data_IF_344926207445
#
_entry.id   IF_344926207445
#
_cell.length_a   1.000
_cell.length_b   1.000
_cell.length_c   1.000
_cell.angle_alpha   90.00
_cell.angle_beta   90.00
_cell.angle_gamma   90.00
#
_symmetry.space_group_name_H-M   'P 1'
#
loop_
_entity.id
_entity.type
_entity.pdbx_description
1 polymer ?
#
# COMPACT_ATOMS: atom_id res chain seq x y z
N UNK A 1 -26.67 16.66 -20.17
CA UNK A 1 -26.21 16.89 -19.17
C UNK A 1 -25.04 15.60 -18.95
N UNK A 2 -23.86 16.24 -18.82
CA UNK A 2 -22.53 15.74 -18.72
C UNK A 2 -22.65 15.25 -17.33
N UNK A 3 -22.16 13.66 -17.17
CA UNK A 3 -22.41 12.67 -16.04
C UNK A 3 -23.91 12.97 -15.35
N UNK A 4 -24.93 12.93 -15.92
CA UNK A 4 -26.01 12.58 -15.72
C UNK A 4 -27.26 12.68 -16.66
N UNK A 5 -28.53 12.38 -16.84
CA UNK A 5 -29.75 12.25 -17.15
C UNK A 5 -30.29 13.47 -17.01
N UNK A 6 -31.16 13.72 -18.65
CA UNK A 6 -32.37 15.02 -18.36
C UNK A 6 -33.01 14.39 -18.17
N UNK A 7 -33.67 15.33 -16.93
CA UNK A 7 -35.14 14.78 -16.59
C UNK A 7 -35.92 15.62 -16.45
N UNK A 8 -36.16 16.93 -17.09
CA UNK A 8 -37.11 18.07 -18.15
C UNK A 8 -36.26 19.02 -18.55
N UNK A 9 -36.93 20.01 -19.18
CA UNK A 9 -36.37 21.26 -19.81
C UNK A 9 -35.72 21.73 -19.10
N UNK A 10 -33.84 21.90 -19.51
CA UNK A 10 -32.91 22.21 -18.51
C UNK A 10 -32.51 21.62 -17.49
N UNK A 11 -33.28 20.56 -17.42
CA UNK A 11 -33.07 20.37 -15.80
C UNK A 11 -32.34 18.41 -16.06
N UNK A 12 -31.09 18.88 -15.14
CA UNK A 12 -30.39 17.56 -15.51
C UNK A 12 -30.73 16.64 -14.09
N UNK A 13 -30.46 15.73 -14.19
CA UNK A 13 -30.40 14.60 -12.32
C UNK A 13 -28.96 14.20 -12.70
N UNK A 14 -27.98 14.07 -12.08
CA UNK A 14 -26.85 13.56 -11.72
C UNK A 14 -26.83 12.17 -11.61
N UNK A 15 -25.98 10.96 -12.54
CA UNK A 15 -25.84 9.62 -12.16
C UNK A 15 -25.42 9.40 -11.06
N UNK A 16 -25.15 8.01 -9.99
CA UNK A 16 -25.05 7.16 -8.70
C UNK A 16 -23.39 7.64 -8.95
N UNK A 17 -23.23 8.32 -7.63
CA UNK A 17 -21.88 8.74 -7.11
C UNK A 17 -21.37 10.18 -7.88
N UNK A 18 -22.50 10.68 -8.44
CA UNK A 18 -22.12 12.45 -9.35
C UNK A 18 -22.94 13.31 -8.39
N UNK A 19 -22.69 14.73 -8.02
CA UNK A 19 -23.44 15.85 -7.24
C UNK A 19 -23.56 17.27 -8.07
N UNK A 20 -24.41 17.80 -8.07
CA UNK A 20 -24.76 18.81 -8.77
C UNK A 20 -23.77 19.67 -8.05
N UNK A 21 -22.84 20.81 -9.22
CA UNK A 21 -22.06 21.60 -8.53
C UNK A 21 -21.90 22.39 -9.69
N UNK A 22 -22.43 24.02 -9.38
CA UNK A 22 -22.33 24.89 -10.36
C UNK A 22 -23.46 24.45 -12.03
N UNK A 23 -24.46 24.09 -11.47
CA UNK A 23 -24.87 23.27 -12.70
C UNK A 23 -24.50 21.86 -13.38
N UNK A 24 -22.96 21.61 -12.85
CA UNK A 24 -22.73 20.47 -13.62
C UNK A 24 -22.44 19.22 -12.81
N UNK A 25 -22.71 18.07 -13.31
CA UNK A 25 -22.52 16.77 -12.65
C UNK A 25 -21.37 16.32 -12.47
N UNK A 26 -20.34 16.71 -10.97
CA UNK A 26 -19.07 16.28 -10.79
C UNK A 26 -19.14 15.11 -10.06
N UNK A 27 -17.72 14.08 -10.06
CA UNK A 27 -17.78 13.07 -9.08
C UNK A 27 -17.87 13.71 -7.77
N UNK A 28 -18.51 12.49 -6.78
CA UNK A 28 -18.38 12.39 -5.43
C UNK A 28 -17.72 11.34 -4.86
N UNK A 29 -16.75 11.90 -3.95
CA UNK A 29 -15.80 11.05 -3.18
C UNK A 29 -16.22 11.37 -1.55
N UNK A 30 -16.68 10.34 -1.12
CA UNK A 30 -16.97 10.34 0.29
C UNK A 30 -16.93 10.78 1.41
N UNK A 31 -15.64 10.02 1.44
CA UNK A 31 -14.35 10.27 2.24
C UNK A 31 -13.48 11.81 1.78
N UNK A 32 -13.88 12.51 0.52
CA UNK A 32 -12.98 13.83 -0.08
C UNK A 32 -11.72 13.46 -0.33
N UNK A 33 -10.85 14.17 -1.24
CA UNK A 33 -10.04 13.91 -1.27
C UNK A 33 -8.72 14.95 -1.20
N UNK A 34 -8.42 14.81 -0.05
CA UNK A 34 -7.36 15.46 0.48
C UNK A 34 -6.14 15.74 0.49
N UNK A 35 -5.87 16.93 -0.46
CA UNK A 35 -4.45 16.73 -1.26
C UNK A 35 -4.36 15.96 -2.75
N UNK A 36 -5.57 16.34 -3.30
CA UNK A 36 -5.86 15.69 -4.52
C UNK A 36 -7.35 16.29 -5.10
N UNK A 37 -7.90 15.46 -6.01
CA UNK A 37 -9.33 16.12 -6.78
C UNK A 37 -9.96 14.39 -7.31
N UNK A 38 -11.04 14.51 -6.93
CA UNK A 38 -12.21 13.54 -6.86
C UNK A 38 -12.41 13.48 -8.59
N UNK A 39 -11.52 12.52 -9.00
CA UNK A 39 -11.99 12.22 -10.71
C UNK A 39 -12.96 11.31 -11.56
N UNK A 40 -13.54 10.72 -10.54
CA UNK A 40 -14.18 9.83 -10.63
C UNK A 40 -14.77 9.15 -9.58
N UNK A 41 -15.97 8.52 -9.33
CA UNK A 41 -17.10 8.26 -7.83
C UNK A 41 -15.96 7.64 -7.04
N UNK A 42 -15.86 8.17 -5.78
CA UNK A 42 -14.40 7.53 -4.84
C UNK A 42 -13.30 7.11 -5.69
N UNK A 43 -12.96 8.10 -5.97
CA UNK A 43 -11.55 8.44 -7.09
C UNK A 43 -10.46 9.15 -7.30
N UNK A 44 -9.71 9.33 -6.13
CA UNK A 44 -9.08 10.15 -6.14
C UNK A 44 -8.01 10.27 -6.97
N UNK A 45 -7.21 11.58 -7.52
CA UNK A 45 -6.09 11.71 -8.04
C UNK A 45 -5.27 12.43 -7.28
N UNK A 46 -3.89 12.57 -6.76
CA UNK A 46 -3.30 12.92 -6.19
C UNK A 46 -2.83 14.75 -6.88
N UNK A 47 -3.00 15.51 -6.53
CA UNK A 47 -2.05 16.95 -6.86
C UNK A 47 -0.57 16.70 -7.10
N UNK A 48 -0.10 17.31 -7.56
CA UNK A 48 1.27 18.27 -7.81
C UNK A 48 2.18 17.80 -6.69
N UNK A 49 2.89 16.79 -6.11
CA UNK A 49 3.68 16.97 -5.22
C UNK A 49 3.13 15.74 -4.16
N UNK A 50 2.05 15.09 -4.60
CA UNK A 50 1.44 14.45 -3.79
C UNK A 50 1.59 12.65 -4.05
N UNK A 51 1.42 12.14 -3.60
CA UNK A 51 1.32 10.25 -4.61
C UNK A 51 0.30 9.64 -3.52
N UNK A 52 -0.33 8.78 -3.93
CA UNK A 52 -1.18 7.73 -3.39
C UNK A 52 -0.54 6.82 -2.42
N UNK A 53 -0.85 6.92 -1.06
CA UNK A 53 -0.35 6.04 -0.08
C UNK A 53 -0.98 4.17 -0.14
N UNK A 54 -0.75 3.42 0.47
CA UNK A 54 -1.70 2.20 0.63
C UNK A 54 -2.67 2.33 1.06
N UNK A 55 -2.97 3.23 2.21
CA UNK A 55 -4.13 3.32 2.70
C UNK A 55 -5.52 4.44 1.53
N UNK A 56 -4.46 4.58 0.20
CA UNK A 56 -5.40 5.57 -0.88
C UNK A 56 -5.82 6.89 -0.72
N UNK A 57 -5.00 7.16 0.41
CA UNK A 57 -4.87 8.70 0.81
C UNK A 57 -3.73 9.35 -0.24
N UNK A 58 -4.28 11.06 -0.48
CA UNK A 58 -2.56 11.47 -0.69
C UNK A 58 -1.59 12.06 -0.16
N UNK A 59 -0.24 11.48 -0.35
CA UNK A 59 0.78 12.08 0.79
C UNK A 59 1.68 12.30 0.38
N UNK A 60 2.36 13.33 0.94
CA UNK A 60 3.50 14.18 0.22
C UNK A 60 4.69 13.35 -0.82
N UNK A 61 4.93 13.78 -1.56
CA UNK A 61 6.13 12.87 -2.30
C UNK A 61 7.43 13.23 -2.17
N UNK A 62 8.16 12.67 -1.36
CA UNK A 62 9.90 12.66 -1.48
C UNK A 62 10.51 12.85 -2.57
N UNK A 63 11.16 14.05 -2.49
CA UNK A 63 12.39 14.37 -3.60
C UNK A 63 12.93 13.06 -4.08
N UNK A 64 13.44 12.19 -3.71
CA UNK A 64 14.10 10.31 -3.70
C UNK A 64 12.52 9.42 -3.31
N UNK A 65 13.01 8.57 -3.64
CA UNK A 65 12.29 7.54 -3.53
C UNK A 65 12.35 7.14 -2.04
N UNK A 66 10.80 7.06 -1.38
CA UNK A 66 10.67 6.38 -0.19
C UNK A 66 10.39 5.11 0.41
N UNK A 67 11.02 3.86 0.13
CA UNK A 67 10.55 2.42 0.04
C UNK A 67 10.06 2.14 1.58
N UNK A 68 9.40 1.35 1.57
CA UNK A 68 8.58 1.10 3.23
C UNK A 68 7.86 2.29 3.91
N UNK A 69 7.94 3.29 3.41
CA UNK A 69 7.65 4.69 3.85
C UNK A 69 6.83 5.51 3.79
N UNK A 70 6.61 6.85 4.42
CA UNK A 70 5.69 7.63 3.70
C UNK A 70 6.46 8.94 4.24
N UNK A 71 6.60 10.02 2.72
CA UNK A 71 7.26 10.92 3.16
C UNK A 71 6.50 11.91 3.67
N UNK A 72 6.86 12.80 4.46
CA UNK A 72 6.72 14.06 5.72
C UNK A 72 6.76 15.67 4.43
N UNK A 73 6.13 16.29 5.31
CA UNK A 73 6.44 17.55 4.75
C UNK A 73 7.37 18.31 4.62
N UNK A 74 8.42 17.84 5.82
CA UNK A 74 10.11 17.96 5.46
C UNK A 74 10.84 17.56 4.72
N UNK A 75 10.65 16.49 3.74
CA UNK A 75 11.20 15.05 2.19
C UNK A 75 11.97 14.50 3.37
N UNK A 76 11.48 14.38 4.41
CA UNK A 76 12.56 13.22 5.37
C UNK A 76 11.25 12.06 4.91
N UNK A 77 11.29 10.37 5.02
CA UNK A 77 10.92 9.39 4.88
C UNK A 77 10.91 8.76 6.10
N UNK A 78 9.70 8.88 6.55
CA UNK A 78 9.31 8.26 7.93
C UNK A 78 8.93 6.52 7.42
N UNK A 79 9.74 5.77 8.60
CA UNK A 79 9.66 4.24 8.26
C UNK A 79 8.17 3.72 8.63
N UNK A 80 7.42 3.15 7.94
CA UNK A 80 6.01 2.39 8.82
C UNK A 80 6.29 1.69 9.58
N UNK A 81 5.34 1.33 10.36
CA UNK A 81 5.57 0.82 11.61
C UNK A 81 5.80 -0.73 11.31
N UNK A 82 7.05 -1.11 11.93
CA UNK A 82 8.21 -2.32 12.06
C UNK A 82 9.24 -2.26 11.15
N UNK A 83 9.03 -1.23 10.13
CA UNK A 83 10.31 -1.01 9.41
C UNK A 83 10.88 0.31 9.70
N UNK A 84 12.63 0.21 9.79
CA UNK A 84 13.95 0.98 10.87
C UNK A 84 14.57 1.26 9.24
N UNK A 85 15.35 2.44 9.78
CA UNK A 85 16.42 2.61 8.99
C UNK A 85 17.57 2.17 8.85
N UNK A 86 17.94 1.92 8.20
CA UNK A 86 19.24 0.83 8.29
C UNK A 86 20.61 1.92 7.66
N UNK A 87 21.11 2.27 8.85
CA UNK A 87 22.14 3.13 8.92
C UNK A 87 23.42 2.64 8.30
N UNK A 88 23.88 1.11 7.83
CA UNK A 88 24.75 0.98 7.24
C UNK A 88 24.57 1.26 5.35
N UNK A 89 23.21 1.45 5.31
CA UNK A 89 23.05 2.49 3.92
C UNK A 89 23.65 3.48 3.85
N UNK A 90 23.52 3.84 4.99
CA UNK A 90 24.66 5.17 4.60
C UNK A 90 26.34 5.57 4.57
N UNK A 91 26.75 4.12 4.22
CA UNK A 91 27.89 3.69 4.03
C UNK A 91 27.89 3.30 2.47
N UNK A 92 26.73 3.18 1.77
CA UNK A 92 26.16 3.39 0.20
C UNK A 92 25.44 4.27 -0.50
N UNK A 93 25.85 5.76 0.23
CA UNK A 93 25.45 7.04 -0.25
C UNK A 93 24.06 6.88 -0.23
N UNK A 94 23.33 6.55 0.39
CA UNK A 94 21.53 5.88 0.47
C UNK A 94 21.46 6.79 1.56
N UNK A 95 20.85 8.20 1.90
CA UNK A 95 20.75 9.88 2.52
C UNK A 95 19.12 9.47 2.65
N UNK A 96 19.02 10.53 3.47
CA UNK A 96 17.78 10.92 3.82
C UNK A 96 16.20 9.68 4.06
N UNK A 97 16.76 8.71 4.86
CA UNK A 97 16.07 7.98 4.79
C UNK A 97 15.27 7.06 4.07
N UNK A 98 15.68 7.27 2.60
CA UNK A 98 14.90 6.65 2.09
C UNK A 98 14.35 5.10 1.61
N UNK A 99 15.19 4.43 2.31
CA UNK A 99 14.93 2.94 2.40
C UNK A 99 14.93 2.44 3.75
N UNK A 100 13.25 1.90 4.04
CA UNK A 100 13.06 1.61 5.35
C UNK A 100 13.19 0.06 5.21
N UNK A 101 13.73 -0.85 6.14
CA UNK A 101 13.86 -2.04 6.06
C UNK A 101 13.73 -3.13 7.40
N UNK A 102 12.66 -3.91 7.20
CA UNK A 102 12.26 -4.87 8.25
C UNK A 102 13.48 -5.11 9.20
N UNK A 103 13.33 -5.80 9.96
CA UNK A 103 14.19 -5.86 11.41
C UNK A 103 13.52 -7.17 12.16
N UNK A 104 14.75 -8.15 12.09
CA UNK A 104 14.42 -10.12 12.51
C UNK A 104 15.61 -9.95 14.09
N UNK A 105 15.18 -10.69 14.40
CA UNK A 105 16.24 -10.71 15.57
C UNK A 105 17.02 -11.92 15.49
N UNK A 106 16.07 -12.96 14.52
CA UNK A 106 16.91 -14.00 14.01
C UNK A 106 16.07 -14.35 12.75
N UNK A 107 17.28 -14.82 11.66
CA UNK A 107 16.63 -14.99 9.73
C UNK A 107 15.54 -15.80 9.94
N UNK A 108 14.82 -15.62 8.84
CA UNK A 108 13.30 -16.01 8.62
C UNK A 108 13.84 -17.70 7.71
N UNK A 109 13.83 -18.47 8.59
CA UNK A 109 14.36 -19.74 7.49
C UNK A 109 12.99 -19.98 6.44
N UNK A 110 13.39 -19.83 5.23
CA UNK A 110 12.51 -20.22 4.30
C UNK A 110 11.22 -19.13 4.28
N UNK A 111 12.08 -18.41 4.13
CA UNK A 111 10.67 -16.71 4.56
C UNK A 111 12.02 -15.61 4.14
N UNK A 112 11.17 -14.25 4.17
CA UNK A 112 12.16 -13.03 4.31
C UNK A 112 11.12 -11.98 5.41
N UNK A 113 12.14 -11.53 6.38
CA UNK A 113 11.97 -10.07 7.37
C UNK A 113 11.05 -9.36 6.42
N UNK A 114 9.77 -9.20 7.26
CA UNK A 114 8.26 -8.34 6.40
C UNK A 114 7.79 -7.36 7.82
N UNK A 115 8.78 -7.40 8.68
CA UNK A 115 8.54 -6.51 10.03
C UNK A 115 9.40 -6.82 11.15
N UNK A 116 8.56 -6.24 12.31
CA UNK A 116 9.20 -6.30 13.32
C UNK A 116 9.41 -7.90 14.09
N UNK A 117 10.12 -8.67 13.71
CA UNK A 117 10.26 -10.04 13.99
C UNK A 117 9.47 -11.12 13.22
N UNK A 118 8.79 -10.07 12.22
CA UNK A 118 7.33 -10.77 11.47
C UNK A 118 8.13 -11.59 10.09
N UNK A 119 7.95 -12.93 10.45
CA UNK A 119 8.15 -13.84 8.99
C UNK A 119 7.46 -13.48 8.07
N UNK A 120 7.51 -13.56 6.40
CA UNK A 120 6.80 -13.53 5.37
C UNK A 120 7.37 -14.77 5.24
N UNK A 121 6.46 -15.91 4.41
CA UNK A 121 7.04 -17.45 3.79
C UNK A 121 6.98 -17.70 2.73
N UNK A 122 8.24 -17.81 1.82
CA UNK A 122 7.92 -17.98 0.94
C UNK A 122 6.49 -18.71 0.20
N UNK A 123 6.21 -18.91 -0.87
CA UNK A 123 5.43 -19.67 -1.71
C UNK A 123 5.04 -21.32 -1.29
N UNK A 124 4.46 -21.64 -0.86
CA UNK A 124 3.90 -23.29 -0.98
C UNK A 124 4.56 -23.51 1.20
N UNK A 125 4.81 -22.61 1.72
CA UNK A 125 4.85 -22.55 3.03
C UNK A 125 4.62 -21.97 4.00
N UNK A 126 4.29 -21.95 5.14
CA UNK A 126 3.77 -21.27 6.36
C UNK A 126 4.23 -21.65 7.72
N UNK A 127 3.87 -20.51 8.28
CA UNK A 127 4.68 -20.05 9.96
C UNK A 127 4.55 -21.11 10.58
N UNK A 128 5.90 -21.76 11.28
CA UNK A 128 5.44 -22.82 12.13
C UNK A 128 4.74 -22.22 13.29
N UNK A 129 4.09 -23.74 14.32
CA UNK A 129 3.66 -23.42 15.31
C UNK A 129 4.94 -22.73 16.34
N UNK A 130 5.60 -23.16 15.90
CA UNK A 130 6.69 -23.59 17.43
C UNK A 130 7.88 -22.12 17.38
N UNK A 131 8.18 -22.02 16.07
CA UNK A 131 9.19 -20.84 15.85
C UNK A 131 9.05 -20.02 14.56
N UNK A 132 8.57 -19.06 15.55
CA UNK A 132 8.03 -17.47 14.61
C UNK A 132 9.51 -17.20 13.25
N UNK A 133 10.19 -17.82 13.50
CA UNK A 133 11.22 -17.54 12.53
C UNK A 133 11.67 -18.68 11.54
N UNK A 134 10.72 -20.09 11.40
CA UNK A 134 10.40 -20.96 11.03
C UNK A 134 9.81 -20.83 10.21
N UNK A 135 10.03 -21.75 8.29
CA UNK A 135 8.61 -21.48 8.22
C UNK A 135 8.37 -23.22 7.42
N UNK A 136 7.90 -23.57 7.84
CA UNK A 136 7.53 -24.95 7.16
C UNK A 136 6.37 -25.18 6.05
N UNK A 137 6.89 -26.08 5.16
CA UNK A 137 6.15 -26.50 3.72
C UNK A 137 4.59 -26.83 4.45
N UNK A 138 3.38 -25.77 3.48
CA UNK A 138 2.07 -26.83 3.58
C UNK A 138 2.12 -27.71 2.52
N UNK A 139 1.26 -28.78 3.77
CA UNK A 139 1.30 -29.84 2.98
C UNK A 139 -0.59 -30.00 2.87
N UNK A 140 -0.73 -29.66 2.01
CA UNK A 140 -2.30 -29.38 1.50
C UNK A 140 -2.14 -30.82 -0.11
N UNK A 141 -3.11 -31.59 0.09
CA UNK A 141 -3.48 -32.93 -0.39
C UNK A 141 -3.72 -32.17 -2.03
N UNK A 142 -4.32 -31.37 -2.38
CA UNK A 142 -4.72 -30.55 -3.27
C UNK A 142 -4.02 -29.57 -4.32
N UNK A 143 -3.15 -29.26 -3.34
CA UNK A 143 -1.83 -28.09 -4.09
C UNK A 143 -0.43 -29.15 -4.35
N UNK A 144 -0.19 -29.46 -3.39
CA UNK A 144 1.30 -30.16 -3.37
C UNK A 144 1.29 -32.00 -3.40
N UNK A 145 1.77 -32.68 -4.72
CA UNK A 145 2.02 -33.93 -4.41
C UNK A 145 2.99 -34.71 -3.68
N UNK A 146 2.22 -34.92 -2.58
CA UNK A 146 2.99 -35.82 -1.32
C UNK A 146 3.30 -37.03 -1.06
N UNK A 147 4.19 -36.93 -1.89
CA UNK A 147 4.68 -38.02 -2.12
C UNK A 147 6.03 -38.80 -1.25
N UNK A 148 5.47 -39.85 -0.03
CA UNK A 148 6.31 -40.47 0.93
C UNK A 148 6.44 -39.50 2.15
N UNK A 149 5.33 -38.29 2.33
CA UNK A 149 5.45 -38.04 3.97
C UNK A 149 6.23 -36.83 4.27
N UNK A 150 7.40 -36.46 3.37
CA UNK A 150 7.60 -35.00 2.71
C UNK A 150 7.19 -34.30 2.38
N UNK A 151 6.62 -33.06 2.62
CA UNK A 151 5.94 -31.94 2.02
C UNK A 151 6.80 -31.38 1.44
N UNK A 152 7.52 -31.62 -0.07
CA UNK A 152 8.60 -31.05 -0.93
C UNK A 152 7.89 -29.51 -1.56
#
# INVERSE_FOLDING_TARGET
CENGRCTGPETCTCNAGYSMVRGRCVPSCVSGCANGSCVAPNQCVCGVGFVKSTAGVCVPKCADDCVNGVCNERNECECREGFYFNEKLLEFGVRNNTVCTARCDFECRKGFCAGRNRCQCLEGYELSKSDRFECVPVCDAELVDCFNGECV
#
